data_IF_675114744154
#
_entry.id   IF_675114744154
#
_cell.length_a   1.000
_cell.length_b   1.000
_cell.length_c   1.000
_cell.angle_alpha   90.00
_cell.angle_beta   90.00
_cell.angle_gamma   90.00
#
_symmetry.space_group_name_H-M   'P 1'
#
loop_
_entity.id
_entity.type
_entity.pdbx_description
1 polymer ?
#
# COMPACT_ATOMS: atom_id res chain seq x y z
N UNK A 1 9.11 5.56 1.17
CA UNK A 1 8.37 5.15 2.15
C UNK A 1 8.53 4.68 3.42
N UNK A 2 8.60 5.10 4.43
CA UNK A 2 9.87 4.26 5.44
C UNK A 2 8.89 3.38 6.30
N UNK A 3 9.73 2.20 6.76
CA UNK A 3 8.93 1.48 7.70
C UNK A 3 9.21 2.13 8.71
N UNK A 4 7.61 2.88 8.95
CA UNK A 4 7.07 2.78 10.72
C UNK A 4 7.36 2.31 11.86
N UNK A 5 8.11 2.81 12.64
CA UNK A 5 8.28 2.28 14.04
C UNK A 5 6.97 1.87 14.60
N UNK A 6 7.11 1.04 15.80
CA UNK A 6 6.03 1.07 16.64
C UNK A 6 5.51 2.23 17.18
N UNK A 7 4.46 2.23 16.51
CA UNK A 7 3.49 4.19 16.62
C UNK A 7 3.28 4.19 18.10
N UNK A 8 3.96 5.10 18.35
CA UNK A 8 3.35 5.44 19.93
C UNK A 8 2.20 5.80 20.15
N UNK A 9 1.70 4.89 21.06
CA UNK A 9 0.38 4.79 21.66
C UNK A 9 -0.54 6.41 21.94
N UNK A 10 0.47 7.41 22.32
CA UNK A 10 -0.21 8.56 22.36
C UNK A 10 0.13 9.42 21.01
N UNK A 11 0.63 8.95 20.18
CA UNK A 11 0.48 9.87 18.65
C UNK A 11 -1.02 8.95 17.92
N UNK A 12 -1.01 7.40 18.13
CA UNK A 12 -2.36 7.24 17.66
C UNK A 12 -3.83 7.61 19.03
N UNK A 13 -3.26 7.73 19.68
CA UNK A 13 -4.54 8.28 20.36
C UNK A 13 -4.94 9.70 20.31
N UNK A 14 -3.97 10.75 19.85
CA UNK A 14 -4.48 11.97 19.43
C UNK A 14 -4.43 12.05 18.27
N UNK A 15 -4.06 11.59 16.97
CA UNK A 15 -4.66 11.31 15.56
C UNK A 15 -5.91 10.83 16.11
N UNK A 16 -6.43 9.79 16.71
CA UNK A 16 -8.07 9.08 17.11
C UNK A 16 -8.69 10.47 17.69
N UNK A 17 -8.39 11.30 18.60
CA UNK A 17 -9.15 12.32 19.21
C UNK A 17 -9.11 13.71 18.39
N UNK A 18 -8.19 13.88 17.50
CA UNK A 18 -8.26 14.75 16.28
C UNK A 18 -9.48 14.67 15.55
N UNK A 19 -9.86 13.08 15.22
CA UNK A 19 -10.55 12.48 13.96
C UNK A 19 -11.72 12.66 14.62
N UNK A 20 -11.91 12.29 15.98
CA UNK A 20 -13.85 12.24 16.54
C UNK A 20 -13.80 13.99 16.70
N UNK A 21 -13.02 14.30 16.71
CA UNK A 21 -13.26 15.92 16.76
C UNK A 21 -13.50 16.44 15.43
N UNK A 22 -12.52 16.16 14.50
CA UNK A 22 -12.90 16.73 12.97
C UNK A 22 -14.14 16.19 12.71
N UNK A 23 -14.92 14.70 12.71
CA UNK A 23 -15.84 14.71 12.67
C UNK A 23 -17.22 14.98 13.18
N UNK A 24 -17.23 15.43 14.12
CA UNK A 24 -17.98 15.84 15.17
C UNK A 24 -18.49 17.19 15.14
N UNK A 25 -17.31 17.98 14.45
CA UNK A 25 -17.49 19.50 13.97
C UNK A 25 -17.78 19.40 12.37
N UNK A 26 -17.61 18.24 11.48
CA UNK A 26 -18.13 17.97 10.17
C UNK A 26 -19.89 18.27 9.68
N UNK A 27 -19.94 18.91 9.08
CA UNK A 27 -21.28 19.03 8.23
C UNK A 27 -21.73 17.52 6.90
N UNK A 28 -20.83 17.07 7.07
CA UNK A 28 -21.21 15.86 6.05
C UNK A 28 -22.25 14.62 7.13
N UNK A 29 -23.48 14.18 6.21
CA UNK A 29 -24.26 13.02 6.76
C UNK A 29 -23.08 12.33 7.08
N UNK A 30 -23.37 10.92 7.55
CA UNK A 30 -22.80 9.79 7.80
C UNK A 30 -23.82 8.89 7.68
N UNK A 31 -23.60 8.54 6.66
CA UNK A 31 -24.60 7.02 6.27
C UNK A 31 -23.94 5.64 7.05
N UNK A 32 -25.46 4.54 7.13
CA UNK A 32 -24.98 3.81 7.59
C UNK A 32 -25.91 2.43 7.67
N UNK A 33 -25.56 1.39 7.64
CA UNK A 33 -26.70 0.23 7.81
C UNK A 33 -27.48 0.61 8.61
N UNK A 34 -29.14 0.51 7.84
CA UNK A 34 -30.09 0.74 9.55
C UNK A 34 -30.11 -0.22 10.31
N UNK A 35 -30.52 0.26 11.71
CA UNK A 35 -30.44 -0.55 13.01
C UNK A 35 -31.23 -2.22 12.35
N UNK A 36 -32.28 -2.02 11.63
CA UNK A 36 -33.10 -3.58 11.40
C UNK A 36 -32.25 -4.42 10.61
N UNK A 37 -31.15 -4.28 10.28
CA UNK A 37 -30.70 -4.62 8.81
C UNK A 37 -28.87 -5.03 9.54
N UNK A 38 -28.93 -4.23 10.61
CA UNK A 38 -27.54 -4.04 11.52
C UNK A 38 -26.99 -5.60 11.96
N UNK A 39 -26.10 -6.38 11.38
CA UNK A 39 -25.57 -7.78 11.34
C UNK A 39 -24.57 -7.61 13.17
N UNK A 40 -23.75 -6.79 13.04
CA UNK A 40 -23.14 -6.31 14.48
C UNK A 40 -22.86 -4.98 14.66
N UNK A 41 -22.07 -4.21 15.56
CA UNK A 41 -21.71 -3.44 15.85
C UNK A 41 -21.30 -2.31 14.73
N UNK A 42 -21.59 -1.31 13.96
CA UNK A 42 -21.34 -0.60 13.34
C UNK A 42 -19.25 -0.46 14.06
N UNK A 43 -18.44 -0.03 12.93
CA UNK A 43 -16.93 0.53 12.87
C UNK A 43 -16.86 1.44 12.06
N UNK A 44 -16.30 2.85 12.59
CA UNK A 44 -15.84 3.78 11.59
C UNK A 44 -14.58 3.47 11.31
N UNK A 45 -14.32 3.19 10.55
CA UNK A 45 -12.96 2.38 9.50
C UNK A 45 -12.15 3.32 8.72
N UNK A 46 -12.44 4.21 8.48
CA UNK A 46 -11.44 5.50 7.72
C UNK A 46 -12.38 6.63 7.25
N UNK A 47 -11.38 7.74 7.21
CA UNK A 47 -12.06 8.85 6.76
C UNK A 47 -10.96 9.45 5.70
N UNK A 48 -11.31 10.17 4.77
CA UNK A 48 -10.32 11.70 4.39
C UNK A 48 -11.07 12.68 4.24
N UNK A 49 -10.05 13.71 3.86
CA UNK A 49 -10.19 15.39 4.06
C UNK A 49 -9.38 16.23 3.02
N UNK A 50 -9.64 17.13 3.47
CA UNK A 50 -8.97 18.32 2.19
C UNK A 50 -8.74 19.36 3.51
N UNK A 51 -8.08 20.20 3.51
CA UNK A 51 -7.70 21.40 4.45
C UNK A 51 -8.66 20.90 5.84
N UNK A 52 -8.32 19.66 6.10
CA UNK A 52 -9.00 19.64 7.80
C UNK A 52 -10.55 19.25 7.63
N UNK A 53 -11.00 19.53 6.88
CA UNK A 53 -12.65 19.07 6.27
C UNK A 53 -12.66 17.82 6.12
N UNK A 54 -13.41 17.15 7.12
CA UNK A 54 -14.05 15.87 6.65
C UNK A 54 -15.13 15.32 5.50
N UNK A 55 -14.37 14.86 4.26
CA UNK A 55 -15.04 15.04 2.94
C UNK A 55 -15.49 13.30 3.03
N UNK A 56 -14.81 12.41 3.03
CA UNK A 56 -15.54 11.23 3.24
C UNK A 56 -15.34 10.43 4.23
N UNK A 57 -16.51 9.62 5.32
CA UNK A 57 -16.34 8.92 6.36
C UNK A 57 -16.80 7.27 5.73
N UNK A 58 -16.29 6.36 6.11
CA UNK A 58 -15.96 5.23 6.17
C UNK A 58 -17.06 4.46 7.29
N UNK A 59 -18.02 3.84 7.15
CA UNK A 59 -18.73 2.50 8.52
C UNK A 59 -19.31 1.74 7.72
N UNK A 60 -18.17 0.88 8.71
CA UNK A 60 -17.89 -0.73 8.23
C UNK A 60 -18.84 -1.66 9.17
N UNK A 61 -19.21 -2.95 9.04
CA UNK A 61 -20.05 -4.45 10.12
C UNK A 61 -19.26 -5.23 9.40
N UNK A 62 -18.40 -5.92 10.26
CA UNK A 62 -17.46 -7.22 10.69
C UNK A 62 -18.23 -8.05 11.55
N UNK A 63 -18.84 -9.25 11.20
CA UNK A 63 -19.15 -10.30 11.99
C UNK A 63 -17.98 -10.42 12.62
N UNK A 64 -17.40 -10.47 14.09
CA UNK A 64 -16.40 -10.93 14.79
C UNK A 64 -16.40 -12.25 14.85
N UNK A 65 -17.64 -13.28 14.78
CA UNK A 65 -17.72 -14.83 14.76
C UNK A 65 -18.01 -15.11 13.43
N UNK A 66 -18.27 -14.49 12.44
CA UNK A 66 -17.51 -15.16 10.78
C UNK A 66 -17.24 -14.10 10.06
N UNK A 67 -15.95 -13.65 9.69
CA UNK A 67 -15.49 -13.05 8.85
C UNK A 67 -15.46 -13.12 7.30
N UNK A 68 -16.09 -13.99 6.80
CA UNK A 68 -16.42 -14.53 5.61
C UNK A 68 -17.99 -13.05 5.45
N UNK A 69 -18.62 -12.90 6.08
CA UNK A 69 -20.01 -11.35 5.91
C UNK A 69 -19.55 -10.08 6.42
N UNK A 70 -19.50 -9.34 5.59
CA UNK A 70 -19.25 -7.76 5.78
C UNK A 70 -19.98 -6.57 4.77
N UNK A 71 -20.20 -5.56 5.29
CA UNK A 71 -21.11 -4.91 4.39
C UNK A 71 -19.78 -3.37 5.18
N UNK A 72 -19.68 -2.51 3.97
CA UNK A 72 -19.16 -1.03 4.44
C UNK A 72 -19.95 -0.25 3.52
N UNK A 73 -19.89 0.94 4.63
CA UNK A 73 -21.04 2.18 3.79
C UNK A 73 -20.22 3.81 3.83
N UNK A 74 -19.92 3.71 2.52
CA UNK A 74 -19.17 5.09 2.52
C UNK A 74 -19.59 6.62 2.28
N UNK A 75 -19.74 7.30 2.50
CA UNK A 75 -20.17 8.93 2.32
C UNK A 75 -19.06 9.54 1.97
N UNK A 76 -19.55 10.61 1.04
CA UNK A 76 -18.20 11.44 0.26
C UNK A 76 -19.06 12.67 -0.14
N UNK A 77 -18.29 13.54 0.08
CA UNK A 77 -18.73 15.29 -0.41
C UNK A 77 -17.65 15.60 -1.22
N UNK A 78 -17.84 16.13 -2.24
CA UNK A 78 -17.21 16.10 -3.49
C UNK A 78 -17.25 17.72 -3.56
N UNK A 79 -16.01 18.80 -3.02
CA UNK A 79 -15.98 20.20 -3.63
C UNK A 79 -15.68 20.43 -4.28
N UNK A 80 -16.13 20.54 -5.98
CA UNK A 80 -16.11 21.39 -6.63
C UNK A 80 -15.14 21.08 -7.77
N UNK A 81 -13.99 20.54 -7.25
CA UNK A 81 -13.17 19.80 -8.05
C UNK A 81 -13.60 17.84 -8.50
N UNK A 82 -14.42 18.14 -10.00
CA UNK A 82 -14.83 16.31 -9.76
C UNK A 82 -13.49 15.46 -10.06
N UNK A 83 -12.33 15.32 -9.24
CA UNK A 83 -11.65 14.18 -8.90
C UNK A 83 -13.04 12.93 -9.01
N UNK A 84 -13.11 12.72 -10.31
CA UNK A 84 -13.78 11.25 -10.47
C UNK A 84 -13.82 10.05 -9.32
N UNK A 85 -15.15 10.05 -8.40
CA UNK A 85 -15.03 8.83 -8.10
C UNK A 85 -14.33 7.80 -8.41
N UNK A 86 -13.64 6.86 -7.43
CA UNK A 86 -12.85 5.71 -8.30
C UNK A 86 -14.12 4.72 -8.69
N UNK A 87 -13.78 3.77 -9.38
CA UNK A 87 -14.80 3.33 -10.26
C UNK A 87 -15.70 2.23 -9.20
N UNK A 88 -16.49 1.37 -8.99
CA UNK A 88 -17.20 0.32 -8.54
C UNK A 88 -16.25 -0.68 -8.22
N UNK A 89 -15.45 -0.81 -9.19
CA UNK A 89 -14.56 -2.19 -9.63
C UNK A 89 -13.76 -1.75 -9.13
N UNK A 90 -12.96 -0.57 -8.34
CA UNK A 90 -11.81 -0.25 -7.83
C UNK A 90 -12.09 -0.03 -6.63
N UNK A 91 -13.61 0.02 -6.16
CA UNK A 91 -13.67 0.25 -4.88
C UNK A 91 -13.70 -1.09 -3.93
N UNK A 92 -14.76 -2.14 -4.71
CA UNK A 92 -14.98 -3.27 -4.73
C UNK A 92 -13.50 -3.92 -4.41
N UNK A 93 -12.83 -3.52 -5.27
CA UNK A 93 -11.30 -4.39 -5.39
C UNK A 93 -10.84 -4.14 -3.90
N UNK A 94 -9.97 -2.84 -3.63
CA UNK A 94 -9.88 -2.24 -2.23
C UNK A 94 -10.26 -2.92 -1.09
N UNK A 95 -11.41 -2.97 -1.00
CA UNK A 95 -12.49 -3.51 -0.25
C UNK A 95 -12.19 -5.09 0.32
N UNK A 96 -11.88 -6.02 -1.17
CA UNK A 96 -11.71 -7.29 -1.07
C UNK A 96 -10.35 -7.31 -0.28
N UNK A 97 -9.55 -6.22 -1.26
CA UNK A 97 -7.89 -6.52 -0.16
C UNK A 97 -7.70 -5.88 0.45
N UNK A 98 -8.63 -5.26 1.99
CA UNK A 98 -8.22 -4.99 2.47
C UNK A 98 -9.09 -5.64 3.70
N UNK A 99 -9.77 -6.60 3.15
CA UNK A 99 -10.32 -8.02 4.43
C UNK A 99 -9.35 -9.22 3.45
N UNK A 100 -8.57 -9.17 3.07
CA UNK A 100 -7.52 -10.53 2.77
C UNK A 100 -8.18 -11.36 1.47
N UNK A 101 -9.44 -10.60 0.84
CA UNK A 101 -9.69 -11.64 -0.34
C UNK A 101 -9.29 -11.64 -1.39
N UNK A 102 -8.90 -12.67 -2.12
CA UNK A 102 -8.88 -11.63 -3.86
C UNK A 102 -9.61 -11.00 -4.31
N UNK A 103 -9.56 -10.53 -5.17
CA UNK A 103 -9.68 -9.52 -6.00
C UNK A 103 -10.52 -9.91 -7.47
N UNK A 104 -11.76 -9.64 -7.15
CA UNK A 104 -12.45 -10.22 -8.84
C UNK A 104 -12.05 -9.77 -9.86
N UNK A 105 -11.69 -10.72 -10.61
CA UNK A 105 -11.42 -10.51 -12.31
C UNK A 105 -12.37 -10.34 -12.96
N UNK A 106 -13.71 -10.94 -12.59
CA UNK A 106 -14.81 -10.30 -13.65
C UNK A 106 -16.08 -9.68 -12.49
N UNK A 107 -16.62 -8.64 -13.24
CA UNK A 107 -17.84 -8.05 -12.83
C UNK A 107 -19.20 -8.15 -13.77
N UNK A 108 -20.03 -8.03 -12.98
CA UNK A 108 -21.53 -8.14 -13.91
C UNK A 108 -21.33 -6.83 -14.47
N UNK A 109 -21.92 -6.31 -15.45
CA UNK A 109 -22.73 -5.42 -15.85
C UNK A 109 -23.15 -4.01 -15.04
N UNK A 110 -23.12 -2.89 -14.70
CA UNK A 110 -23.49 -1.79 -14.23
C UNK A 110 -25.43 -2.10 -14.15
N UNK A 111 -26.15 -2.48 -13.13
CA UNK A 111 -27.64 -2.74 -12.90
C UNK A 111 -27.99 -1.52 -12.38
N UNK A 112 -29.08 -0.77 -12.83
CA UNK A 112 -29.95 0.37 -12.09
C UNK A 112 -30.82 -0.52 -10.79
N UNK A 113 -30.81 0.45 -9.47
CA UNK A 113 -31.27 -0.13 -8.77
C UNK A 113 -31.79 1.01 -7.43
N UNK A 114 -32.74 0.78 -6.81
CA UNK A 114 -33.34 1.52 -5.74
C UNK A 114 -32.61 1.10 -4.42
N UNK A 115 -32.45 2.56 -3.91
CA UNK A 115 -31.52 2.39 -2.70
C UNK A 115 -32.62 3.09 -1.82
N UNK A 116 -33.05 2.31 -0.57
CA UNK A 116 -34.09 2.76 0.42
C UNK A 116 -32.85 3.48 1.17
N UNK A 117 -32.94 5.05 1.25
CA UNK A 117 -32.51 5.87 2.26
C UNK A 117 -33.52 5.81 2.87
N UNK A 118 -33.42 6.74 4.33
CA UNK A 118 -34.39 7.56 5.19
C UNK A 118 -35.31 8.42 4.40
N UNK A 119 -35.00 9.09 3.35
CA UNK A 119 -36.12 9.91 2.92
C UNK A 119 -36.66 9.44 1.57
N UNK A 120 -36.73 8.09 1.56
CA UNK A 120 -37.56 7.64 0.57
C UNK A 120 -36.16 6.98 -0.66
N UNK A 121 -36.82 6.12 -1.90
CA UNK A 121 -36.05 5.46 -2.78
C UNK A 121 -34.93 6.47 -3.21
N UNK A 122 -33.90 6.44 -3.79
CA UNK A 122 -32.87 6.85 -4.18
C UNK A 122 -32.70 6.12 -5.31
N UNK A 123 -32.41 6.28 -6.64
CA UNK A 123 -31.86 6.02 -8.01
C UNK A 123 -30.37 5.87 -7.82
N UNK A 124 -29.74 4.51 -8.23
CA UNK A 124 -28.22 4.04 -7.76
C UNK A 124 -28.07 3.31 -8.89
N UNK A 125 -26.62 2.71 -8.75
CA UNK A 125 -25.71 1.78 -9.73
C UNK A 125 -25.42 0.38 -9.13
N UNK A 126 -25.37 -0.74 -9.24
CA UNK A 126 -25.03 -1.77 -8.79
C UNK A 126 -23.88 -2.41 -10.00
N UNK A 127 -22.99 -3.17 -9.54
CA UNK A 127 -22.18 -4.37 -10.15
C UNK A 127 -21.93 -5.62 -9.11
N UNK A 128 -21.97 -6.46 -9.47
CA UNK A 128 -21.68 -7.47 -8.86
C UNK A 128 -20.51 -8.40 -9.21
N UNK A 129 -19.73 -9.40 -8.46
CA UNK A 129 -18.62 -9.86 -8.62
C UNK A 129 -19.12 -11.24 -7.99
N UNK A 130 -17.65 -12.33 -8.53
CA UNK A 130 -17.81 -13.74 -8.10
C UNK A 130 -17.66 -13.56 -6.38
N UNK A 131 -18.03 -14.45 -5.70
CA UNK A 131 -18.58 -15.27 -4.91
C UNK A 131 -18.96 -14.16 -3.79
N UNK A 132 -20.26 -13.69 -3.90
CA UNK A 132 -21.55 -13.12 -3.21
C UNK A 132 -20.99 -11.52 -3.15
N UNK A 133 -19.99 -11.36 -3.63
CA UNK A 133 -19.43 -9.43 -3.45
C UNK A 133 -20.18 -8.79 -4.39
N UNK A 134 -20.49 -7.52 -4.14
CA UNK A 134 -21.15 -6.51 -4.81
C UNK A 134 -20.94 -4.98 -4.32
N UNK A 135 -20.92 -4.48 -4.93
CA UNK A 135 -20.95 -2.80 -4.82
C UNK A 135 -21.86 -1.89 -5.53
N UNK A 136 -22.16 -1.24 -4.99
CA UNK A 136 -23.44 -0.02 -4.93
C UNK A 136 -23.41 1.44 -4.85
N UNK A 137 -23.67 2.26 -5.79
CA UNK A 137 -23.62 3.71 -5.38
C UNK A 137 -24.79 4.89 -5.85
N UNK A 138 -25.14 5.49 -4.93
CA UNK A 138 -26.17 6.47 -5.26
C UNK A 138 -25.00 7.87 -4.86
N UNK A 139 -26.38 8.61 -5.11
CA UNK A 139 -25.86 10.45 -4.99
C UNK A 139 -27.44 10.86 -4.70
N UNK A 140 -27.38 11.73 -3.28
CA UNK A 140 -28.54 12.63 -3.08
C UNK A 140 -27.93 13.41 -2.06
N UNK A 141 -28.56 14.73 -2.52
CA UNK A 141 -28.15 16.25 -2.07
C UNK A 141 -26.85 16.48 -1.94
N UNK A 142 -26.13 16.31 -3.21
CA UNK A 142 -24.49 16.45 -3.59
C UNK A 142 -23.64 15.28 -2.38
N UNK A 143 -24.58 14.45 -2.24
CA UNK A 143 -23.64 13.28 -1.15
C UNK A 143 -23.75 12.07 -1.87
N UNK A 144 -22.60 11.28 -2.22
CA UNK A 144 -22.24 10.28 -2.74
C UNK A 144 -22.44 9.10 -1.59
N UNK A 145 -22.98 7.75 -2.03
CA UNK A 145 -23.36 7.08 -0.74
C UNK A 145 -22.95 5.72 -2.04
N UNK A 146 -21.53 5.12 -1.27
CA UNK A 146 -20.97 3.97 -1.59
C UNK A 146 -21.00 2.85 -0.86
N UNK A 147 -22.05 1.51 -0.77
CA UNK A 147 -22.13 0.32 -0.19
C UNK A 147 -20.95 -1.08 -0.72
N UNK A 148 -20.14 -1.81 -0.22
CA UNK A 148 -20.11 -2.25 -0.87
C UNK A 148 -19.82 -3.61 0.29
N UNK A 149 -20.18 -4.86 -0.42
CA UNK A 149 -20.29 -5.82 0.84
C UNK A 149 -20.24 -7.28 -0.20
N UNK A 150 -20.39 -8.23 0.78
CA UNK A 150 -19.99 -9.89 0.57
C UNK A 150 -20.69 -10.63 1.69
N UNK A 151 -21.09 -11.57 1.05
CA UNK A 151 -22.25 -12.18 1.60
C UNK A 151 -23.95 -12.38 2.22
N UNK A 152 -23.71 -10.38 1.49
CA UNK A 152 -25.15 -9.50 2.11
C UNK A 152 -26.23 -9.80 0.50
N UNK A 153 -27.20 -9.91 0.63
CA UNK A 153 -28.15 -9.87 -0.21
C UNK A 153 -28.95 -8.08 -0.46
N UNK A 154 -28.58 -7.70 -1.42
CA UNK A 154 -28.45 -5.68 -1.79
C UNK A 154 -29.51 -5.79 -1.15
N UNK A 155 -31.09 -6.46 -1.88
CA UNK A 155 -32.49 -6.14 -1.21
C UNK A 155 -32.65 -6.09 0.46
N UNK A 156 -31.75 -6.78 1.06
CA UNK A 156 -31.83 -6.51 2.62
C UNK A 156 -31.22 -5.44 3.08
N UNK A 157 -30.49 -4.14 2.57
CA UNK A 157 -29.72 -3.23 3.33
C UNK A 157 -30.36 -2.17 2.79
N UNK A 158 -31.13 -1.33 3.94
CA UNK A 158 -31.39 -0.34 3.78
C UNK A 158 -30.19 1.13 4.82
N UNK A 159 -30.21 2.17 3.92
CA UNK A 159 -29.44 2.60 4.75
C UNK A 159 -29.56 4.00 5.18
N UNK A 160 -29.67 4.80 6.33
CA UNK A 160 -30.03 5.71 7.19
C UNK A 160 -28.79 6.73 7.82
N UNK A 161 -29.48 8.01 7.95
CA UNK A 161 -28.60 8.94 8.57
C UNK A 161 -27.91 8.31 10.04
N UNK A 162 -26.91 8.60 10.09
CA UNK A 162 -26.20 8.03 11.36
C UNK A 162 -26.64 9.67 12.64
N UNK A 163 -27.79 9.38 13.17
CA UNK A 163 -28.31 10.40 14.25
C UNK A 163 -27.17 10.21 15.21
N UNK A 164 -27.29 9.72 15.74
CA UNK A 164 -26.44 9.81 17.13
C UNK A 164 -24.41 9.28 17.01
N UNK A 165 -23.78 10.55 16.24
CA UNK A 165 -22.24 10.40 16.56
C UNK A 165 -22.20 10.87 17.73
N UNK A 166 -22.63 11.01 18.92
CA UNK A 166 -21.41 11.70 19.71
C UNK A 166 -21.62 10.14 20.87
N UNK A 167 -22.70 9.13 20.65
CA UNK A 167 -22.80 8.50 21.69
C UNK A 167 -21.90 7.20 20.61
N UNK A 168 -21.86 6.89 19.35
CA UNK A 168 -20.96 5.98 18.68
C UNK A 168 -19.84 5.74 18.68
N UNK A 169 -19.21 7.40 18.44
CA UNK A 169 -17.85 7.72 18.79
C UNK A 169 -17.19 7.28 19.89
N UNK A 170 -18.38 7.28 20.96
CA UNK A 170 -17.84 7.29 22.45
C UNK A 170 -17.88 5.48 23.08
N UNK A 171 -19.05 5.15 22.16
CA UNK A 171 -18.97 3.18 22.09
C UNK A 171 -17.27 3.03 21.46
N UNK A 172 -17.36 3.09 20.31
CA UNK A 172 -16.34 2.55 19.49
C UNK A 172 -14.81 2.93 20.55
N UNK A 173 -15.12 4.03 21.27
CA UNK A 173 -13.57 4.36 21.85
C UNK A 173 -13.61 3.47 23.66
N UNK A 174 -14.67 2.35 23.67
CA UNK A 174 -14.65 1.60 24.36
C UNK A 174 -14.64 0.24 23.93
N UNK A 175 -14.94 0.04 22.88
CA UNK A 175 -15.26 -1.37 22.56
C UNK A 175 -13.89 -1.63 21.53
N UNK A 176 -13.16 -1.11 21.67
CA UNK A 176 -12.13 -1.10 20.39
C UNK A 176 -11.01 -2.37 21.43
N UNK A 177 -11.20 -4.18 21.60
CA UNK A 177 -9.76 -4.63 22.14
C UNK A 177 -8.88 -3.71 22.26
N UNK A 178 -7.55 -4.13 22.89
CA UNK A 178 -5.82 -3.72 22.83
C UNK A 178 -5.67 -4.00 21.27
N UNK A 179 -4.96 -2.51 20.59
CA UNK A 179 -4.32 -3.12 18.93
C UNK A 179 -3.13 -4.41 19.27
N UNK A 180 -2.84 -4.78 20.19
CA UNK A 180 -1.99 -6.50 21.00
C UNK A 180 -2.85 -7.19 20.45
N UNK A 181 -4.39 -7.29 20.48
CA UNK A 181 -5.02 -8.50 20.17
C UNK A 181 -5.74 -8.45 18.93
N UNK A 182 -5.26 -7.54 18.13
CA UNK A 182 -5.44 -7.38 16.46
C UNK A 182 -3.82 -7.81 16.20
N UNK A 183 -3.51 -9.03 16.62
CA UNK A 183 -2.39 -9.81 16.31
C UNK A 183 -2.77 -10.51 14.93
N UNK A 184 -2.76 -9.39 13.66
CA UNK A 184 -2.51 -9.85 12.12
C UNK A 184 -1.54 -11.37 12.93
N UNK A 185 -2.03 -12.77 12.53
CA UNK A 185 -1.73 -14.01 12.53
C UNK A 185 -0.19 -14.01 12.04
N UNK A 186 1.14 -14.22 12.59
CA UNK A 186 2.56 -13.82 12.27
C UNK A 186 2.57 -15.31 11.31
N UNK A 187 2.22 -15.12 10.13
CA UNK A 187 1.81 -15.90 9.40
C UNK A 187 4.06 -16.32 8.99
N UNK A 188 4.02 -17.91 9.09
CA UNK A 188 5.02 -17.97 9.44
C UNK A 188 5.85 -17.75 8.74
N UNK A 189 6.96 -17.41 8.29
CA UNK A 189 8.02 -16.68 7.23
C UNK A 189 8.10 -17.53 6.43
N UNK A 190 7.53 -17.73 5.02
CA UNK A 190 7.03 -18.65 4.18
C UNK A 190 8.82 -19.38 3.99
N UNK A 191 8.42 -21.24 3.70
CA UNK A 191 9.35 -21.83 3.69
C UNK A 191 10.48 -21.69 2.85
N UNK A 192 11.83 -21.13 3.34
CA UNK A 192 12.72 -20.40 2.05
C UNK A 192 13.12 -19.15 2.16
N UNK A 193 12.28 -18.39 3.30
CA UNK A 193 13.20 -17.10 3.73
C UNK A 193 14.12 -17.81 4.41
N UNK A 194 15.23 -17.28 4.07
CA UNK A 194 16.91 -16.86 4.83
C UNK A 194 16.20 -16.14 6.44
N UNK A 195 16.51 -17.24 7.46
CA UNK A 195 16.61 -16.30 8.22
C UNK A 195 17.71 -14.89 8.27
N UNK A 196 17.37 -13.85 8.46
CA UNK A 196 18.06 -12.78 8.89
C UNK A 196 19.60 -13.23 9.71
N UNK A 197 20.12 -13.46 8.76
CA UNK A 197 21.26 -13.47 9.64
C UNK A 197 22.37 -15.11 9.56
N UNK A 198 21.81 -15.61 8.67
CA UNK A 198 22.51 -16.89 7.95
C UNK A 198 23.82 -16.68 8.21
N UNK A 199 24.70 -17.58 8.69
CA UNK A 199 25.98 -17.07 9.23
C UNK A 199 26.90 -17.03 8.08
N UNK A 200 27.05 -15.68 7.72
CA UNK A 200 28.11 -15.67 6.47
C UNK A 200 27.97 -14.98 4.83
N UNK A 201 26.14 -14.79 5.27
CA UNK A 201 25.86 -13.45 4.47
C UNK A 201 26.21 -12.14 4.61
N UNK A 202 26.46 -11.38 3.28
CA UNK A 202 26.91 -9.95 3.61
C UNK A 202 25.25 -9.25 3.80
N UNK A 203 25.53 -8.36 5.33
CA UNK A 203 24.09 -8.06 5.62
C UNK A 203 23.87 -7.13 4.45
N UNK A 204 24.57 -6.03 3.72
CA UNK A 204 24.06 -5.29 2.50
C UNK A 204 23.21 -5.95 1.93
N UNK A 205 23.59 -6.67 0.91
CA UNK A 205 23.08 -7.81 0.22
C UNK A 205 21.46 -8.27 1.09
N UNK A 206 21.61 -9.13 2.05
CA UNK A 206 20.75 -9.53 2.44
C UNK A 206 19.66 -8.40 3.01
N UNK A 207 20.09 -7.12 3.13
CA UNK A 207 18.66 -6.26 3.04
C UNK A 207 18.52 -6.21 1.81
N UNK A 208 18.43 -5.79 0.80
CA UNK A 208 18.57 -5.92 -0.91
C UNK A 208 17.74 -6.75 -1.07
N UNK A 209 17.76 -8.11 -0.86
CA UNK A 209 17.47 -9.02 -1.20
C UNK A 209 15.78 -9.23 -0.39
N UNK A 210 15.87 -8.94 0.82
CA UNK A 210 14.50 -9.10 1.81
C UNK A 210 13.80 -8.26 1.04
N UNK A 211 14.05 -6.76 1.17
CA UNK A 211 13.54 -5.66 0.68
C UNK A 211 12.71 -5.68 -0.85
N UNK A 212 13.53 -6.63 -1.83
CA UNK A 212 13.24 -7.04 -2.99
C UNK A 212 12.06 -7.83 -3.03
N UNK A 213 11.99 -8.99 -2.20
CA UNK A 213 11.70 -10.05 -2.03
C UNK A 213 10.09 -9.54 -1.29
N UNK A 214 9.91 -8.79 -0.65
CA UNK A 214 9.05 -8.01 0.26
C UNK A 214 8.09 -6.78 -0.32
N UNK A 215 8.50 -6.17 -1.61
CA UNK A 215 8.58 -5.42 -2.84
C UNK A 215 7.13 -6.30 -3.87
N UNK A 216 8.45 -7.03 -4.11
CA UNK A 216 7.39 -8.59 -4.82
C UNK A 216 6.18 -8.95 -4.07
N UNK A 217 5.77 -9.49 -3.36
CA UNK A 217 5.16 -10.02 -2.55
C UNK A 217 4.06 -8.52 -2.43
N UNK A 218 4.08 -7.76 -2.08
CA UNK A 218 3.08 -6.26 -1.77
C UNK A 218 2.69 -6.44 -3.26
N UNK A 219 3.71 -6.24 -4.25
CA UNK A 219 3.05 -5.38 -6.10
C UNK A 219 1.83 -6.70 -6.10
N UNK A 220 2.14 -8.33 -5.77
CA UNK A 220 1.46 -9.43 -6.23
C UNK A 220 0.32 -9.44 -5.29
N UNK A 221 0.53 -8.74 -4.24
CA UNK A 221 -1.10 -8.65 -2.90
C UNK A 221 -1.89 -7.30 -3.42
N UNK A 222 -1.31 -6.19 -3.96
CA UNK A 222 -2.10 -5.46 -4.53
C UNK A 222 -2.44 -5.79 -5.98
N UNK A 223 -2.08 -6.60 -6.87
CA UNK A 223 -2.75 -6.76 -8.58
C UNK A 223 -3.75 -8.28 -8.04
N UNK A 224 -3.67 -8.76 -7.01
CA UNK A 224 -4.19 -10.58 -7.07
C UNK A 224 -5.38 -10.42 -5.63
N UNK A 225 -5.01 -9.54 -4.81
CA UNK A 225 -5.41 -9.66 -3.33
C UNK A 225 -4.77 -10.81 -2.59
N UNK A 226 -5.74 -11.06 -1.68
CA UNK A 226 -5.87 -12.13 -0.40
C UNK A 226 -5.05 -11.73 0.96
N UNK A 227 -4.59 -12.73 1.58
CA UNK A 227 -4.01 -12.07 2.70
C UNK A 227 -2.84 -11.06 2.63
N UNK A 228 -2.65 -10.22 3.32
CA UNK A 228 -1.75 -8.85 3.33
C UNK A 228 -0.27 -9.98 3.49
N UNK A 229 0.70 -9.72 3.04
CA UNK A 229 2.25 -10.38 2.62
C UNK A 229 3.02 -9.78 4.37
N UNK A 230 3.48 -10.91 4.57
CA UNK A 230 3.51 -11.22 6.54
C UNK A 230 4.93 -10.09 6.28
N UNK A 231 4.94 -9.44 7.64
CA UNK A 231 5.63 -7.91 7.69
C UNK A 231 7.08 -8.67 7.59
N UNK A 232 8.26 -8.28 7.46
CA UNK A 232 9.33 -8.71 7.71
C UNK A 232 9.95 -8.75 8.72
N UNK A 233 10.10 -9.06 9.78
CA UNK A 233 10.19 -9.19 11.71
C UNK A 233 11.68 -8.67 10.97
N UNK A 234 12.37 -8.11 12.45
CA UNK A 234 13.32 -7.64 12.54
C UNK A 234 14.41 -6.54 11.24
N UNK A 235 13.42 -6.06 10.25
CA UNK A 235 13.53 -5.28 9.20
C UNK A 235 14.83 -4.06 9.57
N UNK A 236 14.06 -3.96 10.90
CA UNK A 236 14.73 -2.43 11.68
C UNK A 236 16.71 -2.67 12.35
N UNK A 237 16.44 -4.30 12.39
CA UNK A 237 17.95 -4.76 12.90
C UNK A 237 18.46 -5.11 11.76
N UNK A 238 18.00 -5.53 10.44
CA UNK A 238 19.02 -5.79 9.10
C UNK A 238 19.39 -4.45 8.54
N UNK A 239 18.89 -3.31 8.43
CA UNK A 239 19.38 -1.98 8.35
C UNK A 239 20.29 -1.43 9.18
N UNK A 240 20.05 -1.37 10.39
CA UNK A 240 21.64 -1.61 11.47
C UNK A 240 22.53 -1.87 11.07
N UNK A 241 22.66 -3.30 10.74
CA UNK A 241 23.35 -4.29 10.32
C UNK A 241 24.44 -3.63 9.16
N UNK A 242 23.58 -3.81 8.02
CA UNK A 242 23.78 -3.14 7.11
C UNK A 242 24.54 -1.47 6.96
N UNK A 243 24.06 -1.02 7.81
CA UNK A 243 24.69 0.68 7.86
C UNK A 243 26.19 0.03 8.44
N UNK A 244 26.29 -0.77 9.88
CA UNK A 244 27.54 -1.00 10.24
C UNK A 244 28.53 -1.73 9.41
N UNK A 245 27.90 -2.42 8.42
CA UNK A 245 29.09 -3.52 7.11
C UNK A 245 29.39 -2.23 6.48
N UNK A 246 28.53 -1.33 6.35
CA UNK A 246 28.96 -0.34 5.68
C UNK A 246 30.12 0.92 5.77
N UNK A 247 29.65 1.19 7.09
CA UNK A 247 31.02 2.05 7.97
C UNK A 247 32.12 1.07 8.15
N UNK A 248 32.33 -0.30 7.85
CA UNK A 248 33.39 -1.18 8.37
C UNK A 248 34.01 -1.07 7.31
N UNK A 249 33.24 -1.16 5.75
CA UNK A 249 33.76 -0.73 4.78
C UNK A 249 34.69 0.28 4.15
N UNK A 250 34.16 1.25 4.22
CA UNK A 250 34.52 2.78 3.64
C UNK A 250 34.97 3.59 4.87
N UNK A 251 34.93 3.48 6.26
CA UNK A 251 35.25 4.48 6.85
C UNK A 251 34.34 5.47 7.17
N UNK A 252 33.24 5.49 6.63
CA UNK A 252 32.04 6.84 6.81
C UNK A 252 31.13 6.89 8.08
N UNK A 253 31.21 7.70 8.60
CA UNK A 253 30.24 7.88 9.79
C UNK A 253 28.80 7.10 9.87
N UNK A 254 27.98 7.39 10.70
CA UNK A 254 26.81 6.04 10.96
C UNK A 254 25.72 6.78 9.85
N UNK A 255 25.42 7.88 9.85
CA UNK A 255 24.64 9.01 9.39
C UNK A 255 25.25 9.17 7.55
N UNK A 256 26.51 8.88 7.24
CA UNK A 256 26.37 8.39 5.61
C UNK A 256 26.32 7.42 5.32
N UNK A 257 26.85 6.45 5.73
CA UNK A 257 26.61 4.66 5.81
C UNK A 257 25.18 4.79 6.31
N UNK A 258 24.27 5.23 6.58
CA UNK A 258 22.40 4.91 6.60
C UNK A 258 21.82 5.40 5.00
N UNK A 259 22.41 6.63 5.03
CA UNK A 259 22.14 7.42 3.54
C UNK A 259 22.68 6.25 2.50
N UNK A 260 23.84 5.60 2.97
CA UNK A 260 24.50 5.37 1.14
C UNK A 260 23.52 3.83 1.06
N UNK A 261 23.71 3.08 2.15
CA UNK A 261 22.52 1.73 2.73
C UNK A 261 21.20 2.05 1.63
N UNK A 262 20.44 3.43 2.45
CA UNK A 262 19.34 4.00 2.00
C UNK A 262 19.44 3.72 0.43
N UNK A 263 20.35 4.54 -0.10
CA UNK A 263 20.48 4.64 -1.82
C UNK A 263 20.48 3.36 -3.00
N UNK A 264 21.70 2.36 -1.54
CA UNK A 264 21.38 1.35 -2.57
C UNK A 264 20.04 0.57 -2.78
N UNK A 265 19.50 0.42 -1.38
CA UNK A 265 17.96 -0.17 -1.55
C UNK A 265 16.92 0.59 -2.82
N UNK A 266 16.99 1.68 -2.30
CA UNK A 266 16.17 2.47 -3.45
C UNK A 266 16.54 2.57 -4.83
N UNK A 267 17.97 2.35 -5.21
CA UNK A 267 18.22 2.23 -6.32
C UNK A 267 17.63 0.52 -6.70
N UNK A 268 17.95 -0.13 -5.90
CA UNK A 268 17.13 -1.65 -6.47
C UNK A 268 15.86 -2.05 -6.14
N UNK A 269 15.08 -1.49 -6.16
CA UNK A 269 13.99 -1.55 -5.87
C UNK A 269 13.32 -0.20 -7.09
N UNK A 270 13.98 0.72 -7.46
CA UNK A 270 13.59 1.38 -8.64
C UNK A 270 13.91 0.61 -10.08
N UNK A 271 15.03 0.06 -9.88
CA UNK A 271 15.31 -1.16 -10.93
C UNK A 271 14.03 -2.03 -11.22
N UNK A 272 13.96 -2.94 -10.42
CA UNK A 272 12.65 -3.86 -9.95
C UNK A 272 11.55 -3.13 -10.19
N UNK A 273 11.32 -2.01 -10.25
CA UNK A 273 9.69 -1.14 -10.52
C UNK A 273 10.27 -1.14 -12.44
N UNK A 274 11.62 -0.49 -12.88
CA UNK A 274 11.17 -0.17 -14.00
C UNK A 274 11.95 -1.00 -15.09
N UNK A 275 12.51 -2.24 -15.17
CA UNK A 275 13.32 -2.71 -15.74
C UNK A 275 13.03 -4.62 -15.81
N UNK A 276 11.93 -4.95 -17.11
CA UNK A 276 11.65 -6.27 -16.69
C UNK A 276 12.52 -7.21 -16.90
N UNK A 277 14.21 -7.12 -17.24
CA UNK A 277 15.32 -7.77 -17.42
C UNK A 277 15.34 -7.98 -15.58
N UNK A 278 15.60 -7.24 -15.15
CA UNK A 278 15.89 -7.61 -13.41
C UNK A 278 14.42 -7.96 -12.67
N UNK A 279 13.45 -8.15 -13.08
CA UNK A 279 12.13 -8.83 -12.95
C UNK A 279 12.91 -10.52 -13.12
N UNK A 280 12.64 -10.46 -14.59
CA UNK A 280 12.72 -11.76 -14.92
C UNK A 280 14.13 -12.84 -15.25
N UNK A 281 15.21 -11.88 -15.47
CA UNK A 281 16.39 -12.73 -15.39
C UNK A 281 17.35 -12.62 -14.29
N UNK A 282 17.36 -13.65 -13.46
CA UNK A 282 17.64 -14.49 -12.21
C UNK A 282 19.57 -13.78 -12.22
N UNK A 283 19.93 -14.33 -13.40
CA UNK A 283 21.73 -14.17 -13.57
C UNK A 283 21.63 -12.23 -13.71
N UNK A 284 21.04 -11.91 -14.69
CA UNK A 284 21.40 -10.45 -14.83
C UNK A 284 20.93 -9.64 -13.19
N UNK A 285 19.59 -10.05 -12.71
CA UNK A 285 20.14 -9.29 -11.26
C UNK A 285 20.86 -9.45 -10.27
N UNK A 286 21.11 -10.68 -10.01
CA UNK A 286 22.12 -11.33 -9.64
C UNK A 286 23.77 -10.05 -9.89
N UNK A 287 24.09 -10.21 -11.04
CA UNK A 287 25.04 -9.27 -11.14
C UNK A 287 24.96 -7.98 -10.99
N UNK A 288 23.77 -7.43 -11.14
CA UNK A 288 23.26 -5.79 -11.24
C UNK A 288 23.54 -5.71 -9.38
N UNK A 289 22.88 -6.67 -8.04
CA UNK A 289 23.24 -6.30 -7.28
C UNK A 289 24.56 -6.44 -6.87
N UNK A 290 25.47 -7.30 -7.34
CA UNK A 290 26.88 -7.50 -6.87
C UNK A 290 27.45 -6.10 -7.73
N UNK A 291 27.34 -5.99 -8.90
CA UNK A 291 27.75 -4.68 -9.46
C UNK A 291 27.77 -3.42 -8.43
N UNK A 292 26.47 -3.15 -7.81
CA UNK A 292 25.69 -1.91 -7.00
C UNK A 292 26.07 -1.97 -6.19
N UNK A 293 26.45 -3.21 -5.20
CA UNK A 293 26.94 -3.40 -3.85
C UNK A 293 28.63 -2.98 -3.97
N UNK A 294 29.01 -3.45 -5.06
CA UNK A 294 30.87 -3.36 -5.28
C UNK A 294 31.16 -1.41 -5.44
N UNK A 295 30.29 -0.84 -6.50
CA UNK A 295 29.92 0.37 -6.32
C UNK A 295 29.79 0.83 -5.45
N UNK A 296 28.77 0.77 -4.66
CA UNK A 296 28.02 1.38 -3.24
C UNK A 296 29.41 1.51 -1.81
N UNK A 297 30.03 0.71 -2.01
CA UNK A 297 30.78 0.42 -0.75
C UNK A 297 32.30 0.57 -1.42
N UNK A 298 32.53 1.12 -2.39
CA UNK A 298 33.56 2.29 -2.14
C UNK A 298 34.71 1.26 -2.71
N UNK A 299 34.44 0.24 -2.91
CA UNK A 299 35.91 -1.42 -2.82
C UNK A 299 36.07 -1.40 -4.68
N UNK A 300 35.28 -0.90 -5.14
CA UNK A 300 35.70 -0.57 -7.43
C UNK A 300 34.61 0.52 -7.34
N UNK A 301 35.52 1.19 -8.47
CA UNK A 301 34.55 2.44 -8.84
C UNK A 301 34.18 1.99 -10.72
N UNK A 302 34.70 0.88 -10.98
CA UNK A 302 34.88 0.87 -12.80
C UNK A 302 34.35 -0.42 -12.84
N UNK A 303 33.47 -0.66 -11.87
CA UNK A 303 32.22 -1.53 -12.33
C UNK A 303 31.42 -1.29 -14.23
N UNK A 304 30.78 -2.47 -14.81
CA UNK A 304 30.40 -2.25 -15.99
C UNK A 304 28.97 -1.30 -16.08
N UNK A 305 28.59 -1.53 -14.90
CA UNK A 305 27.44 -1.01 -14.60
C UNK A 305 27.80 0.90 -14.14
N UNK A 306 28.80 1.25 -14.13
CA UNK A 306 29.43 2.59 -13.40
C UNK A 306 28.54 3.84 -13.57
N UNK A 307 28.03 3.52 -15.31
CA UNK A 307 27.22 4.92 -16.07
C UNK A 307 25.87 5.08 -15.24
N UNK A 308 25.35 3.99 -14.80
CA UNK A 308 24.03 3.55 -14.61
C UNK A 308 24.12 4.39 -12.98
N UNK A 309 24.87 3.83 -12.13
CA UNK A 309 25.20 4.07 -10.96
C UNK A 309 25.40 5.50 -10.62
N UNK A 310 26.46 6.54 -11.90
CA UNK A 310 26.35 7.87 -11.71
C UNK A 310 25.35 8.78 -12.56
N UNK A 311 24.09 7.93 -13.03
CA UNK A 311 22.80 8.42 -13.25
C UNK A 311 21.94 8.38 -12.05
N UNK A 312 22.30 7.38 -11.24
CA UNK A 312 21.32 7.22 -9.93
C UNK A 312 21.63 8.62 -9.26
N UNK A 313 22.94 8.71 -9.16
CA UNK A 313 23.29 9.96 -8.27
C UNK A 313 23.11 11.96 -8.10
N UNK A 314 22.59 11.82 -9.92
CA UNK A 314 21.73 12.66 -10.32
C UNK A 314 20.54 12.56 -9.65
N UNK A 315 19.51 11.38 -9.64
CA UNK A 315 18.17 11.34 -9.15
C UNK A 315 18.67 11.45 -7.39
N UNK A 316 19.34 11.26 -7.03
CA UNK A 316 19.64 11.67 -5.51
C UNK A 316 20.13 13.16 -5.04
N UNK A 317 20.19 13.95 -5.91
CA UNK A 317 20.81 15.61 -6.09
C UNK A 317 19.49 15.98 -5.30
N UNK A 318 19.47 16.97 -4.56
CA UNK A 318 18.10 17.67 -3.94
C UNK A 318 18.22 18.79 -5.33
N UNK A 319 16.75 18.07 -5.61
CA UNK A 319 16.01 18.66 -6.85
C UNK A 319 15.25 19.85 -6.22
N UNK A 320 15.21 20.89 -6.44
CA UNK A 320 13.86 22.21 -6.51
C UNK A 320 12.53 21.67 -6.61
N UNK A 321 11.56 21.98 -6.23
CA UNK A 321 10.43 21.37 -6.58
C UNK A 321 9.90 22.94 -7.37
N UNK A 322 10.54 22.75 -8.39
CA UNK A 322 10.27 23.79 -10.31
C UNK A 322 9.88 23.07 -10.79
N UNK A 323 9.13 23.48 -11.96
CA UNK A 323 9.15 22.88 -13.40
C UNK A 323 10.50 22.05 -13.83
N UNK A 324 11.33 22.93 -14.01
CA UNK A 324 12.75 22.94 -14.34
C UNK A 324 13.52 21.78 -13.21
N UNK A 325 13.22 22.04 -12.22
CA UNK A 325 13.50 20.29 -11.59
C UNK A 325 13.09 19.57 -11.70
N UNK A 326 11.30 19.45 -12.08
CA UNK A 326 10.94 18.33 -12.44
C UNK A 326 11.81 17.64 -13.97
N UNK A 327 11.39 18.38 -14.64
CA UNK A 327 12.51 18.32 -16.07
C UNK A 327 13.53 17.49 -15.80
N UNK A 328 14.48 18.33 -15.16
CA UNK A 328 15.80 17.62 -14.70
C UNK A 328 16.15 15.92 -13.97
N UNK A 329 14.64 16.17 -13.26
CA UNK A 329 14.81 14.62 -12.65
C UNK A 329 14.02 13.64 -13.92
N UNK A 330 13.38 13.92 -14.45
CA UNK A 330 12.70 12.96 -15.77
C UNK A 330 13.80 13.20 -16.56
N UNK A 331 14.77 14.08 -16.40
CA UNK A 331 15.80 13.63 -17.24
C UNK A 331 16.92 12.42 -17.08
N UNK A 332 17.00 12.47 -15.49
CA UNK A 332 17.96 11.80 -15.12
C UNK A 332 17.61 10.13 -14.70
N UNK A 333 16.13 10.55 -14.39
CA UNK A 333 15.27 8.55 -14.47
C UNK A 333 15.98 8.06 -15.92
N UNK A 334 15.60 8.86 -17.19
CA UNK A 334 15.89 8.48 -18.32
C UNK A 334 17.07 7.76 -18.84
N UNK A 335 17.84 8.72 -18.82
CA UNK A 335 19.32 7.98 -18.35
C UNK A 335 19.87 7.17 -17.68
N UNK A 336 19.24 7.23 -16.26
CA UNK A 336 19.53 5.68 -15.09
C UNK A 336 18.99 4.85 -15.93
N UNK A 337 17.78 4.68 -16.93
CA UNK A 337 17.00 3.43 -17.47
C UNK A 337 18.01 3.05 -18.71
N UNK A 338 18.21 4.17 -19.65
CA UNK A 338 19.03 3.89 -20.71
C UNK A 338 20.45 3.40 -20.10
N UNK A 339 21.36 3.80 -19.66
CA UNK A 339 22.50 3.28 -18.95
C UNK A 339 22.60 1.93 -18.43
N UNK A 340 21.25 1.35 -17.58
CA UNK A 340 20.81 -0.34 -17.37
C UNK A 340 20.36 -0.93 -18.33
N UNK A 341 19.59 -0.04 -19.24
CA UNK A 341 19.52 -0.98 -20.65
C UNK A 341 20.35 -1.40 -21.35
N UNK A 342 21.51 -0.45 -21.73
CA UNK A 342 22.67 -0.60 -22.45
C UNK A 342 23.43 -1.68 -21.66
N UNK A 343 23.72 -2.05 -20.11
CA UNK A 343 24.88 -2.85 -19.55
C UNK A 343 23.80 -4.32 -19.63
N UNK A 344 22.59 -4.52 -19.37
CA UNK A 344 21.77 -5.53 -19.35
C UNK A 344 22.12 -6.48 -21.20
N UNK A 345 21.93 -5.80 -21.95
CA UNK A 345 22.27 -5.88 -23.68
C UNK A 345 23.92 -6.40 -23.95
N UNK A 346 24.77 -5.66 -23.15
CA UNK A 346 25.98 -6.29 -23.17
C UNK A 346 26.70 -7.35 -22.34
N UNK A 347 26.00 -7.56 -20.87
CA UNK A 347 25.84 -8.61 -20.33
C UNK A 347 25.10 -9.62 -20.95
N UNK A 348 24.25 -9.94 -21.63
CA UNK A 348 23.76 -11.00 -22.31
C UNK A 348 24.57 -11.58 -23.55
N UNK A 349 25.05 -10.40 -24.54
CA UNK A 349 26.22 -10.80 -25.19
C UNK A 349 27.18 -11.63 -24.50
N UNK A 350 28.15 -11.33 -23.46
CA UNK A 350 29.08 -11.71 -22.46
C UNK A 350 28.70 -13.03 -22.42
N UNK A 351 27.28 -13.54 -21.94
CA UNK A 351 26.88 -14.80 -21.63
C UNK A 351 26.79 -15.93 -23.12
N UNK A 352 27.20 -15.20 -24.28
CA UNK A 352 27.44 -16.09 -25.26
C UNK A 352 25.68 -16.31 -25.78
N UNK A 353 25.53 -17.30 -26.80
CA UNK A 353 24.57 -18.20 -27.11
C UNK A 353 24.49 -19.37 -26.35
N UNK A 354 24.42 -19.25 -24.96
CA UNK A 354 24.47 -20.11 -23.81
C UNK A 354 23.03 -21.20 -23.85
N UNK A 355 22.94 -22.10 -24.53
CA UNK A 355 22.11 -23.19 -24.14
C UNK A 355 20.56 -22.80 -22.64
N UNK A 356 19.75 -22.28 -23.55
CA UNK A 356 18.29 -22.48 -22.58
C UNK A 356 17.74 -23.98 -23.27
N UNK A 357 17.32 -24.63 -22.68
CA UNK A 357 16.62 -25.72 -22.47
C UNK A 357 16.45 -25.90 -21.51
#
# INVERSE_FOLDING_TARGET
>A
MYPQGPLDDAAVKRARNNYNSALQASDLPIFAVSEDFQPCFPRLMGWGGVNAAVNTATVAYDSLANSEMWIAVTTARWAGTATRSASLETVLAEQARQRGMLIPTTFSGSEEIDFFLESGPVQGYRINASGDLWAARCETGGIEITIVSHGWRPERVAVNTFADRGSFLTRQAQDLPPLERQGVPVAEPPTGWAEPGCPGQDPIRALVEVTLSASEATVTWMEVGGAPPPQVADLTALWQAAARRHMALTGHDESDSKRAVTSIVNHMLNLRASAAWFRNRADLRRRAISETLIFGTELRADVPSHRAHRAWQKIEEPLSITPEGAVALAAAKNSWRKAWAAWAAASESALGPGENA
#
